data_IF_363201863999
#
_entry.id   IF_363201863999
#
_cell.length_a   1.000
_cell.length_b   1.000
_cell.length_c   1.000
_cell.angle_alpha   90.00
_cell.angle_beta   90.00
_cell.angle_gamma   90.00
#
_symmetry.space_group_name_H-M   'P 1'
#
loop_
_entity.id
_entity.type
_entity.pdbx_description
1 polymer ?
#
# COMPACT_ATOMS: atom_id res chain seq x y z
N UNK A 1 -18.01 23.27 -27.14
CA UNK A 1 -18.80 21.98 -26.23
C UNK A 1 -18.19 20.92 -25.42
N UNK A 2 -16.56 21.69 -24.91
CA UNK A 2 -15.66 20.36 -25.01
C UNK A 2 -14.57 20.30 -23.39
N UNK A 3 -15.11 21.82 -22.68
CA UNK A 3 -14.45 22.37 -21.59
C UNK A 3 -14.82 21.15 -20.22
N UNK A 4 -15.97 20.87 -19.89
CA UNK A 4 -16.11 20.70 -18.78
C UNK A 4 -15.70 18.47 -18.83
N UNK A 5 -15.11 18.39 -19.64
CA UNK A 5 -14.97 16.74 -19.52
C UNK A 5 -12.91 17.14 -18.83
N UNK A 6 -12.33 18.12 -19.03
CA UNK A 6 -10.97 18.39 -18.79
C UNK A 6 -11.49 18.82 -17.35
N UNK A 7 -11.87 19.59 -16.84
CA UNK A 7 -12.51 20.01 -15.34
C UNK A 7 -12.28 18.62 -15.03
N UNK A 8 -13.18 17.82 -15.00
CA UNK A 8 -13.56 16.36 -14.08
C UNK A 8 -12.02 15.94 -13.77
N UNK A 9 -11.57 15.93 -14.81
CA UNK A 9 -10.34 15.03 -15.20
C UNK A 9 -9.15 16.03 -14.43
N UNK A 10 -8.93 17.29 -14.48
CA UNK A 10 -8.10 18.19 -13.78
C UNK A 10 -8.62 17.72 -11.88
N UNK A 11 -10.08 17.79 -11.57
CA UNK A 11 -10.43 17.74 -10.45
C UNK A 11 -10.11 16.44 -9.79
N UNK A 12 -10.14 15.36 -10.66
CA UNK A 12 -9.85 14.00 -10.27
C UNK A 12 -8.33 13.55 -9.59
N UNK A 13 -7.83 14.24 -10.93
CA UNK A 13 -5.92 14.55 -10.74
C UNK A 13 -5.33 14.96 -9.30
N UNK A 14 -5.91 16.50 -9.05
CA UNK A 14 -5.64 17.24 -7.54
C UNK A 14 -6.65 16.66 -6.38
N UNK A 15 -7.80 15.52 -6.84
CA UNK A 15 -7.93 14.38 -5.73
C UNK A 15 -6.91 13.72 -5.14
N UNK A 16 -6.51 12.94 -6.12
CA UNK A 16 -5.49 11.58 -6.25
C UNK A 16 -4.20 12.24 -5.50
N UNK A 17 -3.84 13.44 -6.14
CA UNK A 17 -2.36 13.82 -5.70
C UNK A 17 -2.27 14.01 -4.32
N UNK A 18 -3.56 14.75 -3.41
CA UNK A 18 -4.07 15.45 -2.75
C UNK A 18 -3.60 14.12 -1.56
N UNK A 19 -4.52 12.75 -1.49
CA UNK A 19 -4.60 11.51 -1.12
C UNK A 19 -3.53 10.97 -0.98
N UNK A 20 -3.00 10.99 -2.07
CA UNK A 20 -1.05 10.63 -1.97
C UNK A 20 0.07 11.47 -0.88
N UNK A 21 -0.27 12.61 -1.13
CA UNK A 21 0.28 13.32 -0.03
C UNK A 21 -0.20 13.12 1.65
N UNK A 22 -1.35 12.96 1.80
CA UNK A 22 -1.72 12.08 2.75
C UNK A 22 -1.26 11.19 3.41
N UNK A 23 -0.93 9.87 2.41
CA UNK A 23 -0.83 8.78 2.41
C UNK A 23 0.90 8.96 2.96
N UNK A 24 1.42 9.76 1.59
CA UNK A 24 2.82 9.41 2.27
C UNK A 24 2.91 10.26 3.43
N UNK A 25 2.48 11.13 4.08
CA UNK A 25 2.53 11.81 5.18
C UNK A 25 2.43 10.77 6.61
N UNK A 26 1.15 9.91 6.40
CA UNK A 26 1.15 9.15 7.11
C UNK A 26 2.34 8.07 7.69
N UNK A 27 2.46 7.29 6.23
CA UNK A 27 4.06 6.51 6.22
C UNK A 27 5.28 7.36 6.84
N UNK A 28 5.48 8.18 6.52
CA UNK A 28 6.75 9.40 7.14
C UNK A 28 6.62 9.52 8.65
N UNK A 29 5.15 9.64 9.38
CA UNK A 29 5.23 9.82 10.16
C UNK A 29 5.33 8.66 11.38
N UNK A 30 4.74 7.16 10.26
CA UNK A 30 4.71 5.84 11.25
C UNK A 30 6.53 5.60 11.03
N UNK A 31 7.11 5.82 10.18
CA UNK A 31 8.99 5.60 9.62
C UNK A 31 9.59 6.36 11.16
N UNK A 32 9.17 8.12 11.51
CA UNK A 32 9.55 8.49 12.40
C UNK A 32 9.50 8.31 13.60
N UNK A 33 7.92 7.23 14.33
CA UNK A 33 7.13 7.35 15.50
C UNK A 33 7.14 5.91 15.73
N UNK A 34 7.66 5.04 14.48
CA UNK A 34 6.98 3.53 15.14
C UNK A 34 8.39 2.84 14.03
N UNK A 35 9.60 3.20 14.33
CA UNK A 35 10.83 2.71 13.54
C UNK A 35 11.00 1.24 13.85
N UNK A 36 11.05 0.99 15.10
CA UNK A 36 11.87 -0.32 15.55
C UNK A 36 10.52 -1.39 15.36
N UNK A 37 8.93 -0.68 15.41
CA UNK A 37 8.33 -1.77 15.13
C UNK A 37 8.25 -2.23 13.72
N UNK A 38 8.43 -1.36 13.32
CA UNK A 38 8.27 -1.24 11.84
C UNK A 38 9.33 -2.56 11.06
N UNK A 39 10.76 -1.95 11.62
CA UNK A 39 12.09 -2.94 11.22
C UNK A 39 11.90 -4.39 11.97
N UNK A 40 11.20 -4.39 12.96
CA UNK A 40 11.20 -5.87 13.23
C UNK A 40 10.27 -6.52 12.67
N UNK A 41 9.22 -6.30 11.74
CA UNK A 41 8.51 -6.76 11.40
C UNK A 41 8.35 -7.02 9.52
N UNK A 42 9.40 -6.62 9.73
CA UNK A 42 9.98 -6.58 8.16
C UNK A 42 10.46 -7.65 7.02
N UNK A 43 9.71 -8.33 6.67
CA UNK A 43 10.12 -9.86 5.69
C UNK A 43 10.58 -9.49 4.66
N UNK A 44 11.49 -8.31 4.22
CA UNK A 44 12.32 -8.11 3.16
C UNK A 44 13.85 -9.07 3.26
N UNK A 45 14.63 -8.88 1.92
CA UNK A 45 15.51 -9.95 1.87
C UNK A 45 16.96 -9.30 2.25
N UNK A 46 16.67 -7.56 2.29
CA UNK A 46 17.92 -6.94 2.75
C UNK A 46 17.73 -6.81 4.90
N UNK A 47 18.83 -7.68 5.07
CA UNK A 47 18.22 -7.84 6.62
C UNK A 47 19.13 -7.01 7.47
N UNK A 48 20.33 -6.26 6.89
CA UNK A 48 20.60 -4.64 7.72
C UNK A 48 20.11 -3.86 6.97
N UNK A 49 19.67 -3.10 8.36
CA UNK A 49 18.77 -1.88 8.08
C UNK A 49 20.07 -0.55 7.98
N UNK A 50 20.18 0.00 6.63
CA UNK A 50 21.27 0.50 6.77
C UNK A 50 20.68 1.90 7.25
N UNK A 51 20.11 2.36 7.77
CA UNK A 51 19.31 3.40 8.48
C UNK A 51 18.47 2.73 9.70
N UNK A 52 18.36 3.75 10.81
CA UNK A 52 17.47 3.08 11.71
C UNK A 52 16.42 3.91 11.71
N UNK A 53 15.85 4.51 10.75
CA UNK A 53 14.73 5.19 10.25
C UNK A 53 14.25 4.17 9.14
N UNK A 54 13.06 3.66 8.97
CA UNK A 54 12.73 3.29 7.59
C UNK A 54 12.39 3.86 6.64
N UNK A 55 12.54 4.02 5.25
CA UNK A 55 11.91 4.40 4.47
C UNK A 55 10.36 4.27 4.63
N UNK A 56 9.60 5.23 4.01
CA UNK A 56 8.32 4.79 3.20
C UNK A 56 7.83 3.46 2.68
N UNK A 57 8.46 3.53 1.54
CA UNK A 57 8.53 2.09 0.95
C UNK A 57 8.82 0.77 1.78
N UNK A 58 9.31 0.57 3.13
CA UNK A 58 9.50 -0.61 3.65
C UNK A 58 8.63 -0.03 4.43
N UNK A 59 7.75 0.42 5.41
CA UNK A 59 7.11 0.73 6.49
C UNK A 59 5.98 0.78 5.48
N UNK A 60 5.40 0.97 4.51
CA UNK A 60 4.33 0.50 3.71
C UNK A 60 3.94 -1.39 2.75
N UNK A 61 5.54 -1.13 2.88
CA UNK A 61 5.67 -3.30 2.54
C UNK A 61 4.92 -3.91 4.43
N UNK A 62 5.50 -3.23 5.41
CA UNK A 62 5.07 -3.90 6.15
C UNK A 62 3.54 -3.83 6.74
N UNK A 63 2.97 -2.39 6.50
CA UNK A 63 1.69 -2.18 6.53
C UNK A 63 0.52 -3.58 5.92
N UNK A 64 1.35 -3.44 4.20
CA UNK A 64 0.72 -4.35 3.58
C UNK A 64 0.65 -5.46 3.85
N UNK A 65 1.73 -6.30 4.37
CA UNK A 65 1.41 -7.42 4.81
C UNK A 65 0.82 -7.48 6.14
N UNK A 66 0.70 -6.53 6.96
CA UNK A 66 0.01 -6.75 8.19
C UNK A 66 -1.63 -6.77 7.95
N UNK A 67 -2.01 -5.95 7.19
CA UNK A 67 -3.32 -6.20 6.78
C UNK A 67 -3.93 -6.46 5.42
N UNK A 68 -2.70 -7.73 4.85
CA UNK A 68 -3.13 -8.84 4.06
C UNK A 68 -2.95 -10.19 4.71
N UNK A 69 -1.80 -10.07 5.88
CA UNK A 69 -1.98 -11.37 6.74
C UNK A 69 -3.13 -11.14 7.66
N UNK A 70 -3.82 -10.21 7.86
CA UNK A 70 -5.29 -10.08 8.89
C UNK A 70 -6.31 -10.29 8.36
N UNK A 71 -6.44 -10.63 7.01
CA UNK A 71 -7.61 -10.99 5.95
C UNK A 71 -8.86 -11.75 7.00
N UNK A 72 -8.79 -12.30 7.89
CA UNK A 72 -10.05 -12.53 9.04
C UNK A 72 -10.66 -11.15 9.46
N UNK A 73 -9.82 -10.49 9.32
CA UNK A 73 -11.02 -9.34 10.43
C UNK A 73 -11.38 -7.80 8.95
N UNK A 74 -10.53 -8.20 7.86
CA UNK A 74 -11.47 -7.42 6.60
C UNK A 74 -12.58 -7.85 6.28
N UNK A 75 -13.67 -7.28 6.10
CA UNK A 75 -15.04 -7.29 5.86
C UNK A 75 -14.79 -7.75 4.24
N UNK A 76 -15.55 -9.24 3.93
CA UNK A 76 -15.22 -9.60 2.45
C UNK A 76 -16.06 -8.47 1.57
N UNK A 77 -15.46 -6.97 1.33
CA UNK A 77 -15.64 -6.31 0.12
C UNK A 77 -15.52 -7.09 -1.16
N UNK A 78 -16.67 -7.04 -1.95
CA UNK A 78 -16.30 -6.79 -3.02
C UNK A 78 -14.65 -6.68 -4.08
N UNK A 79 -13.91 -5.32 -3.95
CA UNK A 79 -12.94 -5.34 -4.09
C UNK A 79 -11.52 -6.42 -3.48
N UNK A 80 -11.52 -6.94 -2.54
CA UNK A 80 -11.28 -7.94 -1.95
C UNK A 80 -11.57 -9.31 -2.14
N UNK A 81 -12.54 -9.41 -2.67
CA UNK A 81 -12.78 -10.79 -3.94
C UNK A 81 -12.16 -10.97 -5.06
N UNK A 82 -11.96 -9.47 -5.66
CA UNK A 82 -11.81 -9.42 -7.08
C UNK A 82 -10.10 -9.23 -7.07
N UNK A 83 -9.37 -9.32 -6.02
CA UNK A 83 -7.65 -8.65 -5.65
C UNK A 83 -7.59 -10.32 -5.96
N UNK A 84 -8.49 -11.17 -4.69
CA UNK A 84 -8.28 -12.47 -4.72
C UNK A 84 -8.54 -13.41 -5.88
N UNK A 85 -9.65 -13.01 -6.80
CA UNK A 85 -9.52 -14.09 -8.15
C UNK A 85 -8.10 -13.53 -8.85
N UNK A 86 -7.69 -12.61 -8.90
CA UNK A 86 -6.43 -12.33 -9.57
C UNK A 86 -5.28 -13.41 -9.18
N UNK A 87 -5.01 -13.46 -8.22
CA UNK A 87 -3.77 -13.86 -7.33
C UNK A 87 -3.92 -15.17 -7.39
N UNK A 88 -5.00 -15.72 -7.58
CA UNK A 88 -5.08 -17.51 -8.06
C UNK A 88 -4.85 -17.87 -9.75
N UNK A 89 -5.05 -17.26 -10.19
CA UNK A 89 -5.04 -16.83 -11.78
C UNK A 89 -3.69 -17.21 -11.76
N UNK A 90 -2.67 -16.05 -11.45
CA UNK A 90 -1.72 -16.06 -11.17
C UNK A 90 -0.38 -17.25 -10.83
N UNK A 91 -1.16 -18.20 -9.60
CA UNK A 91 -1.23 -18.83 -9.08
C UNK A 91 -0.88 -20.38 -10.13
N UNK A 92 -1.97 -20.39 -10.65
CA UNK A 92 -2.20 -21.32 -11.77
C UNK A 92 -1.48 -21.52 -13.02
N UNK A 93 -1.21 -19.99 -13.67
CA UNK A 93 -0.44 -19.97 -15.31
C UNK A 93 1.59 -20.54 -14.46
N UNK A 94 1.37 -19.82 -13.59
CA UNK A 94 3.05 -20.49 -12.68
C UNK A 94 3.39 -21.73 -12.66
N UNK A 95 2.55 -22.64 -12.28
CA UNK A 95 2.09 -24.26 -12.08
C UNK A 95 1.82 -24.76 -13.15
N UNK A 96 1.29 -24.42 -14.38
CA UNK A 96 1.58 -25.18 -15.40
C UNK A 96 2.62 -25.00 -16.64
#
# INVERSE_FOLDING_TARGET
MGLGRFDLTLEAIERFVNLSGIALGVLQYLSLTRASEVLGKYEGWLRTASSDCPSEGVVRSVIQAEFLSSLGKVPADRTLRMIRGRGRETSSDIAA
#
